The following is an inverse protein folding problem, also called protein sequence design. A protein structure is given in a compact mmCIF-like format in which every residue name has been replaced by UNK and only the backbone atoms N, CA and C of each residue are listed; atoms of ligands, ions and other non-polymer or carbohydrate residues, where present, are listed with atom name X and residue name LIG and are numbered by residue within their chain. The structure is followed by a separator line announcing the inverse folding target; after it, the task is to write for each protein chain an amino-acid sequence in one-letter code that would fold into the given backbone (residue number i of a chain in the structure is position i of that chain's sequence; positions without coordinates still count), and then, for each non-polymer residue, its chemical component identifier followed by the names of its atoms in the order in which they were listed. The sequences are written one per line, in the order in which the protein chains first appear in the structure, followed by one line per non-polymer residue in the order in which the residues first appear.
data_IF_939356114549
#
_entry.id   IF_939356114549
#
_cell.length_a   1.000
_cell.length_b   1.000
_cell.length_c   1.000
_cell.angle_alpha   90.00
_cell.angle_beta   90.00
_cell.angle_gamma   90.00
#
_symmetry.space_group_name_H-M   'P 1'
#
loop_
_entity.id
_entity.type
_entity.pdbx_description
1 polymer ?
#
# COMPACT_ATOMS: atom_id res chain seq x y z
N UNK A 1 10.11 -9.66 13.99
CA UNK A 1 10.41 -8.38 13.11
C UNK A 1 11.19 -8.45 12.01
N UNK A 2 12.15 -8.84 12.06
CA UNK A 2 12.95 -9.15 10.53
C UNK A 2 12.10 -10.09 9.81
N UNK A 3 11.41 -11.33 9.95
CA UNK A 3 10.57 -12.21 9.22
C UNK A 3 9.46 -10.83 8.57
N UNK A 4 8.99 -9.84 9.03
CA UNK A 4 8.17 -9.53 8.76
C UNK A 4 8.29 -8.15 7.66
N UNK A 5 9.51 -8.08 7.97
CA UNK A 5 10.79 -7.21 6.43
C UNK A 5 10.98 -7.91 5.73
N UNK A 6 11.32 -9.01 5.34
CA UNK A 6 10.90 -9.49 4.39
C UNK A 6 9.99 -9.74 3.24
N UNK A 7 8.96 -9.36 3.63
CA UNK A 7 7.40 -9.38 2.76
C UNK A 7 7.35 -10.47 2.19
N UNK A 8 7.24 -10.85 1.17
CA UNK A 8 7.60 -12.15 -0.31
C UNK A 8 8.35 -13.04 -0.19
N UNK A 9 9.25 -12.24 0.80
CA UNK A 9 11.35 -13.35 0.73
C UNK A 9 12.11 -12.50 0.18
N UNK A 10 13.41 -13.31 0.17
CA UNK A 10 14.31 -12.71 -0.69
C UNK A 10 14.27 -12.72 -1.66
N UNK A 11 13.96 -13.95 -2.16
CA UNK A 11 13.80 -14.00 -3.80
C UNK A 11 12.46 -13.41 -4.69
N UNK A 12 11.53 -12.85 -3.50
CA UNK A 12 10.97 -12.09 -4.35
C UNK A 12 11.48 -10.86 -4.57
N UNK A 13 12.20 -9.84 -3.35
CA UNK A 13 13.10 -8.99 -3.31
C UNK A 13 13.88 -8.91 -4.30
N UNK A 14 14.38 -10.09 -4.70
CA UNK A 14 15.58 -9.32 -5.49
C UNK A 14 15.21 -9.67 -6.86
N UNK A 15 13.74 -10.42 -7.20
CA UNK A 15 13.07 -10.35 -8.42
C UNK A 15 12.77 -8.59 -8.69
N UNK A 16 12.38 -8.13 -7.52
CA UNK A 16 11.92 -6.52 -7.51
C UNK A 16 13.23 -5.80 -8.25
N UNK A 17 14.16 -5.99 -7.55
CA UNK A 17 15.26 -5.06 -7.90
C UNK A 17 15.65 -5.51 -9.26
N UNK A 18 15.76 -6.83 -10.14
CA UNK A 18 15.94 -6.98 -11.27
C UNK A 18 15.39 -6.35 -12.03
N UNK A 19 14.10 -5.73 -11.95
CA UNK A 19 13.11 -5.10 -12.69
C UNK A 19 13.35 -3.49 -12.31
N UNK A 20 13.97 -3.07 -11.76
CA UNK A 20 14.51 -1.69 -11.60
C UNK A 20 13.31 -1.36 -10.45
N UNK A 21 12.94 -1.59 -9.70
CA UNK A 21 11.83 -1.48 -8.50
C UNK A 21 12.34 -1.42 -6.97
N UNK A 22 11.92 -0.31 -6.36
CA UNK A 22 12.35 -0.74 -5.25
C UNK A 22 10.88 -1.38 -3.94
N UNK A 23 11.23 -2.05 -3.18
CA UNK A 23 10.65 -2.64 -1.65
C UNK A 23 9.29 -1.70 -1.63
N UNK A 24 8.05 -1.90 -0.84
CA UNK A 24 7.76 -0.84 -0.30
C UNK A 24 8.35 -0.21 0.96
N UNK A 25 9.41 -1.25 2.03
CA UNK A 25 9.57 -0.45 2.68
C UNK A 25 10.98 0.56 2.10
N UNK A 26 11.85 0.10 1.16
CA UNK A 26 13.10 0.95 0.62
C UNK A 26 12.35 2.44 0.08
N UNK A 27 10.91 2.26 -0.24
CA UNK A 27 10.03 3.47 -0.33
C UNK A 27 9.89 4.47 0.18
N UNK A 28 9.46 4.02 1.40
CA UNK A 28 9.22 4.42 2.50
C UNK A 28 10.07 5.17 3.29
N UNK A 29 11.41 4.64 3.62
CA UNK A 29 12.81 5.11 4.07
C UNK A 29 13.61 6.32 3.00
N UNK A 30 12.91 6.04 1.89
CA UNK A 30 13.53 6.89 0.93
C UNK A 30 12.76 8.42 1.20
N UNK A 31 11.65 7.97 1.27
CA UNK A 31 10.60 9.54 1.45
C UNK A 31 10.58 10.39 2.74
N UNK A 32 10.99 9.23 4.10
CA UNK A 32 10.33 9.73 5.52
C UNK A 32 11.47 10.51 6.02
N UNK A 33 11.59 11.07 6.90
CA UNK A 33 12.48 12.10 7.98
C UNK A 33 13.11 10.15 8.56
N UNK A 34 14.73 10.59 8.34
CA UNK A 34 15.21 9.11 9.40
C UNK A 34 14.98 8.84 10.02
N UNK A 35 14.39 7.30 10.22
CA UNK A 35 14.61 6.93 11.88
C UNK A 35 12.54 7.31 12.57
N UNK A 36 12.05 8.59 11.61
CA UNK A 36 10.45 8.71 12.06
C UNK A 36 9.37 7.92 11.98
N UNK A 37 9.70 6.77 10.63
CA UNK A 37 8.65 5.88 10.46
C UNK A 37 8.42 4.65 11.96
N UNK A 38 7.05 5.00 11.76
CA UNK A 38 6.44 4.00 13.00
C UNK A 38 5.25 3.03 12.56
N UNK A 39 5.61 1.69 12.10
CA UNK A 39 4.54 1.12 11.45
C UNK A 39 3.48 0.24 12.10
N UNK A 40 2.51 0.14 11.74
CA UNK A 40 1.02 0.03 12.41
C UNK A 40 0.65 -1.94 11.85
N UNK A 41 0.57 -2.94 12.75
CA UNK A 41 -0.35 -3.73 12.30
C UNK A 41 0.54 -4.39 11.39
N UNK A 42 2.06 -4.59 11.56
CA UNK A 42 2.89 -5.30 10.76
C UNK A 42 2.70 -6.67 11.21
N UNK A 43 2.63 -7.05 11.92
CA UNK A 43 2.29 -8.71 11.96
C UNK A 43 0.61 -9.43 11.96
N UNK A 44 -0.12 -8.72 11.54
CA UNK A 44 -1.12 -8.89 10.74
C UNK A 44 -0.93 -9.77 9.55
N UNK A 45 -2.03 -11.15 9.74
CA UNK A 45 -2.65 -11.81 8.46
C UNK A 45 -3.45 -11.56 7.96
N UNK A 46 -3.94 -12.09 6.64
CA UNK A 46 -5.07 -12.33 6.15
C UNK A 46 -6.06 -13.80 6.69
N UNK A 47 -7.15 -13.74 6.56
CA UNK A 47 -8.03 -14.52 7.49
C UNK A 47 -8.66 -15.70 6.19
N UNK A 48 -8.20 -15.80 5.11
CA UNK A 48 -8.88 -16.31 3.66
C UNK A 48 -7.89 -17.79 3.89
N UNK A 49 -9.24 -18.90 3.72
CA UNK A 49 -8.63 -20.34 3.93
C UNK A 49 -9.00 -20.83 2.74
N UNK A 50 -9.47 -20.60 1.86
CA UNK A 50 -9.71 -20.59 0.13
C UNK A 50 -8.81 -21.13 -0.67
N UNK A 51 -8.55 -21.65 -1.33
CA UNK A 51 -7.47 -22.01 -2.37
C UNK A 51 -5.98 -22.13 -2.06
N UNK A 52 -5.59 -22.48 -0.96
CA UNK A 52 -4.94 -22.97 -0.24
C UNK A 52 -4.01 -21.84 0.36
N UNK A 53 -4.43 -20.59 0.73
CA UNK A 53 -4.22 -19.43 1.18
C UNK A 53 -3.76 -19.90 2.53
N UNK A 54 -4.19 -20.75 3.63
CA UNK A 54 -3.87 -21.33 4.81
C UNK A 54 -2.41 -21.39 4.74
N UNK A 55 -1.63 -21.64 3.66
CA UNK A 55 -0.56 -22.16 3.31
C UNK A 55 0.51 -20.73 3.33
N UNK A 56 -0.29 -19.67 2.28
CA UNK A 56 0.57 -18.39 2.18
C UNK A 56 0.18 -16.91 2.66
N UNK A 57 0.68 -17.18 3.99
CA UNK A 57 0.54 -16.32 4.44
C UNK A 57 2.10 -15.16 5.09
N UNK A 58 1.71 -14.28 5.00
CA UNK A 58 2.78 -12.86 4.90
C UNK A 58 2.84 -12.00 6.13
N UNK A 59 3.81 -12.01 7.11
CA UNK A 59 3.40 -11.11 8.47
C UNK A 59 2.97 -9.34 7.48
N UNK A 60 2.14 -8.88 7.87
CA UNK A 60 1.99 -7.47 7.72
C UNK A 60 1.08 -7.08 6.05
N UNK A 61 0.63 -8.60 4.93
CA UNK A 61 -0.37 -8.79 4.14
C UNK A 61 -0.54 -8.10 3.12
N UNK A 62 0.99 -7.97 2.74
CA UNK A 62 1.56 -6.79 1.26
C UNK A 62 1.16 -5.50 1.43
N UNK A 63 0.77 -5.37 2.76
CA UNK A 63 1.06 -3.40 3.00
C UNK A 63 1.88 -3.21 3.87
N UNK A 64 2.83 -2.19 3.67
CA UNK A 64 3.47 -1.31 5.09
C UNK A 64 2.62 -0.21 5.28
N UNK A 65 1.93 -0.13 6.18
CA UNK A 65 1.40 1.11 6.98
C UNK A 65 2.11 1.96 8.43
N UNK A 66 1.59 3.12 8.40
CA UNK A 66 1.94 3.97 9.33
C UNK A 66 2.04 5.41 9.63
N UNK A 67 2.78 5.83 10.20
CA UNK A 67 2.84 7.69 10.27
C UNK A 67 4.40 7.52 10.71
N UNK A 68 5.05 8.49 9.84
CA UNK A 68 6.26 9.51 9.85
C UNK A 68 6.17 10.87 9.88
N UNK A 69 7.69 11.12 9.89
CA UNK A 69 7.35 12.76 9.71
C UNK A 69 8.31 13.14 7.85
N UNK A 70 7.73 13.85 7.05
CA UNK A 70 8.93 15.01 6.36
C UNK A 70 8.84 16.00 7.05
N UNK A 71 9.96 16.32 6.51
CA UNK A 71 10.80 17.84 7.40
C UNK A 71 10.18 18.29 8.44
N UNK A 72 9.67 17.38 9.50
CA UNK A 72 9.63 17.66 10.48
C UNK A 72 8.23 17.46 10.91
N UNK A 73 7.58 17.55 9.50
CA UNK A 73 5.96 17.10 9.81
C UNK A 73 5.24 16.07 9.93
N UNK A 74 4.02 15.52 10.42
CA UNK A 74 3.44 14.14 10.53
C UNK A 74 2.71 14.11 9.77
N UNK A 75 3.13 12.88 8.90
CA UNK A 75 2.40 12.64 7.56
C UNK A 75 1.89 11.01 7.93
N UNK A 76 0.34 10.19 7.33
CA UNK A 76 -0.19 9.17 7.52
C UNK A 76 0.53 8.42 6.19
N UNK A 77 1.07 7.14 6.06
CA UNK A 77 1.45 6.80 4.72
C UNK A 77 1.06 5.24 4.97
N UNK A 78 1.15 4.64 3.35
CA UNK A 78 1.09 3.11 2.66
C UNK A 78 1.59 2.98 2.10
N UNK A 79 2.11 2.19 1.77
CA UNK A 79 2.93 1.04 0.57
C UNK A 79 2.63 -0.03 0.32
N UNK A 80 2.30 -0.34 -1.06
CA UNK A 80 1.47 -1.70 -1.49
C UNK A 80 3.07 -2.32 -1.56
N UNK A 81 3.29 -3.97 -1.18
CA UNK A 81 3.79 -4.61 -1.27
C UNK A 81 4.05 -5.78 -1.90
N UNK A 82 4.53 -5.42 -3.58
CA UNK A 82 4.47 -6.24 -4.69
C UNK A 82 5.19 -7.28 -4.86
N UNK A 83 5.68 -7.77 -3.72
CA UNK A 83 6.64 -8.68 -3.45
C UNK A 83 5.69 -9.80 -2.98
N UNK A 84 4.76 -9.25 -2.09
CA UNK A 84 3.22 -10.18 -1.42
C UNK A 84 1.82 -9.90 -2.29
N UNK A 85 1.91 -11.73 -3.05
CA UNK A 85 0.96 -11.71 -4.07
C UNK A 85 0.44 -10.66 -4.72
N UNK A 86 1.69 -10.01 -5.31
CA UNK A 86 1.70 -8.86 -6.56
C UNK A 86 0.69 -7.80 -5.94
N UNK A 87 1.17 -7.50 -4.53
CA UNK A 87 0.40 -6.41 -3.72
C UNK A 87 -1.10 -6.04 -4.03
N UNK A 88 -1.49 -7.39 -3.95
CA UNK A 88 -3.16 -7.09 -3.96
C UNK A 88 -3.99 -7.20 -2.64
N UNK A 89 -5.07 -6.63 -3.35
CA UNK A 89 -6.01 -5.90 -2.09
C UNK A 89 -6.47 -7.54 -1.05
N UNK A 90 -6.11 -7.31 -0.23
CA UNK A 90 -7.07 -8.52 0.86
C UNK A 90 -8.07 -7.40 1.67
N UNK A 91 -8.99 -8.30 2.42
CA UNK A 91 -9.56 -7.83 3.69
C UNK A 91 -8.78 -7.20 4.57
N UNK A 92 -7.97 -7.99 4.80
CA UNK A 92 -6.75 -7.10 6.10
C UNK A 92 -5.99 -6.10 5.15
N UNK A 93 -5.48 -6.19 4.79
CA UNK A 93 -4.78 -4.93 3.93
C UNK A 93 -5.12 -3.69 3.43
N UNK A 94 -6.78 -4.19 3.06
CA UNK A 94 -7.84 -2.62 3.40
C UNK A 94 -8.24 -2.41 4.84
N UNK A 95 -8.17 -3.16 5.71
CA UNK A 95 -8.37 -2.57 7.15
C UNK A 95 -7.41 -1.96 8.09
N UNK A 96 -5.75 -2.35 7.40
CA UNK A 96 -4.35 -1.34 7.74
C UNK A 96 -4.81 -0.51 7.00
N UNK A 97 -5.20 -0.15 5.71
CA UNK A 97 -5.23 1.00 4.93
C UNK A 97 -6.00 2.05 5.73
N UNK A 98 -7.45 1.54 5.76
CA UNK A 98 -8.17 2.11 6.47
C UNK A 98 -8.05 2.85 8.04
N UNK A 99 -7.29 2.26 8.91
CA UNK A 99 -6.76 2.35 9.56
C UNK A 99 -6.10 3.64 9.93
N UNK A 100 -4.95 3.67 9.04
CA UNK A 100 -4.05 5.07 8.41
C UNK A 100 -4.94 6.45 8.03
N UNK A 101 -5.77 6.15 6.87
CA UNK A 101 -6.71 7.27 6.68
C UNK A 101 -7.25 7.77 7.83
N UNK A 102 -8.25 6.63 8.27
CA UNK A 102 -8.93 7.66 9.75
C UNK A 102 -8.03 8.26 10.61
N UNK A 103 -6.74 7.77 11.13
CA UNK A 103 -6.04 8.74 11.84
C UNK A 103 -5.49 9.79 11.11
N UNK A 104 -5.19 9.74 9.79
CA UNK A 104 -4.97 11.04 9.28
C UNK A 104 -6.31 12.08 9.48
N UNK A 105 -7.35 11.69 9.31
CA UNK A 105 -8.47 12.87 9.63
C UNK A 105 -8.69 12.87 10.71
N UNK A 106 -8.28 12.37 11.59
CA UNK A 106 -8.37 12.59 13.13
C UNK A 106 -7.11 13.55 13.25
N UNK A 107 -6.18 13.27 13.14
CA UNK A 107 -5.28 14.25 12.78
C UNK A 107 -4.56 15.31 12.68
N UNK A 108 -5.52 15.53 11.75
CA UNK A 108 -5.49 16.51 10.35
C UNK A 108 -3.98 16.49 9.30
N UNK A 109 -3.75 15.15 9.31
CA UNK A 109 -2.43 15.36 8.85
C UNK A 109 -2.64 14.47 7.02
N UNK A 110 -1.67 14.60 6.10
CA UNK A 110 -1.79 14.04 4.61
C UNK A 110 -1.96 12.74 5.23
N UNK A 111 -2.30 12.29 4.24
CA UNK A 111 -1.71 10.77 3.75
C UNK A 111 -1.27 10.49 2.57
N UNK A 112 -0.02 9.57 2.43
CA UNK A 112 0.74 9.49 1.47
C UNK A 112 0.43 8.06 0.98
N UNK A 113 -0.13 7.65 -0.16
CA UNK A 113 -0.38 5.97 -1.05
C UNK A 113 0.60 6.06 -1.87
N UNK A 114 1.04 5.11 -1.73
CA UNK A 114 2.46 4.09 -2.71
C UNK A 114 1.85 2.92 -3.24
N UNK A 115 1.33 3.10 -4.62
CA UNK A 115 0.25 2.07 -5.20
C UNK A 115 1.23 1.44 -5.86
N UNK A 116 1.16 -0.01 -5.96
CA UNK A 116 1.90 -1.09 -6.80
C UNK A 116 1.17 -2.36 -6.41
N UNK A 117 0.26 -3.00 -7.26
CA UNK A 117 -0.99 -3.95 -7.15
C UNK A 117 -1.46 -4.40 -8.19
N UNK A 118 -1.32 -5.51 -7.97
CA UNK A 118 -2.22 -6.21 -8.94
C UNK A 118 -3.78 -6.05 -9.13
N UNK A 119 -4.69 -5.65 -8.08
CA UNK A 119 -5.74 -5.06 -7.85
C UNK A 119 -6.57 -5.91 -6.70
N UNK A 120 -7.80 -6.44 -6.98
CA UNK A 120 -8.34 -7.34 -5.43
C UNK A 120 -7.65 -8.95 -5.57
N UNK A 121 -7.36 -8.96 -4.70
CA UNK A 121 -7.34 -10.12 -3.69
C UNK A 121 -8.52 -11.57 -4.64
N UNK A 122 -7.88 -12.26 -5.75
CA UNK A 122 -9.28 -13.35 -5.73
C UNK A 122 -9.63 -14.18 -5.22
N UNK A 123 -8.77 -14.37 -4.75
CA UNK A 123 -9.25 -15.79 -3.78
C UNK A 123 -9.85 -15.22 -2.44
N UNK A 124 -9.80 -14.20 -2.08
CA UNK A 124 -10.96 -13.42 -0.82
C UNK A 124 -12.06 -13.10 -1.37
N UNK A 125 -12.35 -13.13 -2.73
CA UNK A 125 -13.67 -12.66 -3.86
C UNK A 125 -14.68 -11.42 -3.05
N UNK A 126 -15.79 -11.45 -2.56
CA UNK A 126 -16.07 -10.36 -2.10
C UNK A 126 -15.79 -9.04 -1.45
N UNK A 127 -14.53 -10.01 -0.10
CA UNK A 127 -14.46 -9.28 1.25
C UNK A 127 -12.86 -8.15 0.64
N UNK A 128 -12.15 -8.92 -0.77
CA UNK A 128 -11.27 -7.94 -0.98
C UNK A 128 -12.13 -6.54 -1.72
N UNK A 129 -13.09 -7.33 -2.81
CA UNK A 129 -14.23 -5.67 -3.15
C UNK A 129 -14.34 -4.73 -2.15
N UNK A 130 -15.09 -5.60 -1.31
CA UNK A 130 -15.41 -5.00 0.29
C UNK A 130 -14.33 -3.52 0.65
N UNK A 131 -13.35 -4.52 0.96
CA UNK A 131 -12.06 -3.60 1.18
C UNK A 131 -11.66 -2.13 0.04
N UNK A 132 -12.02 -2.35 -1.42
CA UNK A 132 -11.85 -1.13 -1.75
C UNK A 132 -13.49 -0.34 -1.33
N UNK A 133 -14.26 -0.80 -1.47
CA UNK A 133 -15.31 -0.11 -1.38
C UNK A 133 -15.10 1.04 0.09
N UNK A 134 -14.56 0.50 1.49
CA UNK A 134 -14.21 1.00 2.59
C UNK A 134 -12.86 2.17 2.16
N UNK A 135 -11.92 1.88 1.48
CA UNK A 135 -10.77 2.71 0.84
C UNK A 135 -11.67 3.74 0.22
N UNK A 136 -12.34 3.43 -0.56
CA UNK A 136 -13.22 4.39 -2.01
C UNK A 136 -13.73 5.63 -0.97
N UNK A 137 -14.28 5.07 0.28
CA UNK A 137 -15.59 5.89 1.05
C UNK A 137 -14.68 7.03 2.02
N UNK A 138 -13.42 6.61 2.55
CA UNK A 138 -12.63 7.52 2.82
C UNK A 138 -11.91 8.53 1.96
N UNK A 139 -11.58 8.10 0.65
CA UNK A 139 -10.94 9.16 -0.17
C UNK A 139 -12.13 10.19 -0.34
N UNK A 140 -13.17 9.95 -0.45
CA UNK A 140 -14.48 10.98 -0.26
C UNK A 140 -14.30 11.79 0.94
N UNK A 141 -14.42 11.51 2.05
CA UNK A 141 -14.88 12.10 3.24
C UNK A 141 -13.58 12.61 3.90
N UNK A 142 -12.07 12.31 3.56
CA UNK A 142 -10.77 12.92 3.26
C UNK A 142 -10.44 14.14 2.79
N UNK A 143 -11.82 14.21 1.22
CA UNK A 143 -11.54 14.81 0.09
C UNK A 143 -11.94 16.42 0.48
N UNK A 144 -11.22 17.64 0.27
CA UNK A 144 -11.23 18.51 1.06
C UNK A 144 -11.06 19.05 2.52
N UNK A 145 -10.44 17.93 3.03
CA UNK A 145 -10.39 17.23 4.58
C UNK A 145 -8.95 17.57 5.03
N UNK A 146 -8.46 16.81 4.61
CA UNK A 146 -6.78 16.73 4.73
C UNK A 146 -6.44 16.58 3.11
N UNK A 147 -4.95 16.90 2.53
CA UNK A 147 -4.62 16.77 1.63
C UNK A 147 -4.41 15.33 1.31
N UNK A 148 -4.81 14.37 -0.08
CA UNK A 148 -4.41 12.96 -0.18
C UNK A 148 -3.25 13.03 -1.56
N UNK A 149 -2.01 12.15 -1.31
CA UNK A 149 -1.28 11.84 -2.46
C UNK A 149 -1.14 10.71 -2.95
N UNK A 150 -1.10 10.41 -4.19
CA UNK A 150 -1.23 9.38 -4.51
C UNK A 150 0.14 9.54 -5.58
N UNK A 151 0.78 7.89 -5.35
CA UNK A 151 2.14 7.43 -5.93
C UNK A 151 1.75 6.12 -6.75
N UNK A 152 1.57 6.21 -8.09
CA UNK A 152 1.81 4.97 -8.76
C UNK A 152 2.97 4.78 -9.27
N UNK A 153 3.54 3.66 -8.47
CA UNK A 153 4.66 2.82 -8.54
C UNK A 153 5.13 1.54 -9.57
N UNK A 154 3.89 1.30 -9.76
CA UNK A 154 3.58 -0.21 -10.56
C UNK A 154 2.24 -0.41 -11.23
N UNK A 155 1.94 -1.46 -11.76
CA UNK A 155 0.86 -1.98 -12.00
C UNK A 155 -0.40 -1.34 -11.07
N UNK A 156 -1.43 -0.86 -11.35
CA UNK A 156 -2.90 -0.73 -10.54
C UNK A 156 -3.93 -1.06 -11.12
N UNK A 157 -4.37 -2.13 -11.45
CA UNK A 157 -5.53 -2.00 -12.27
C UNK A 157 -7.03 -2.48 -11.19
N UNK A 158 -7.77 -2.14 -12.26
CA UNK A 158 -9.67 -2.34 -11.52
C UNK A 158 -9.21 -1.08 -10.48
N UNK A 159 -9.78 -1.81 -8.81
CA UNK A 159 -9.88 -1.13 -7.98
C UNK A 159 -8.61 -0.17 -7.66
N UNK A 160 -7.63 -0.95 -7.62
CA UNK A 160 -6.47 -0.21 -7.63
C UNK A 160 -6.05 1.41 -8.22
N UNK A 161 -6.67 1.38 -9.37
CA UNK A 161 -6.20 3.18 -9.72
C UNK A 161 -7.65 3.78 -9.60
N UNK A 162 -8.54 3.39 -9.05
CA UNK A 162 -9.86 3.85 -9.02
C UNK A 162 -9.45 4.74 -7.38
N UNK A 163 -9.31 4.45 -6.18
CA UNK A 163 -8.43 5.17 -5.31
C UNK A 163 -7.47 6.14 -5.33
N UNK A 164 -6.82 5.85 -6.31
CA UNK A 164 -5.45 7.10 -6.57
C UNK A 164 -6.51 8.14 -7.54
N UNK A 165 -7.60 7.68 -8.58
CA UNK A 165 -8.08 8.65 -9.37
C UNK A 165 -9.35 9.91 -8.41
N UNK A 166 -9.53 9.28 -7.32
CA UNK A 166 -10.06 9.88 -6.13
C UNK A 166 -9.66 10.91 -5.02
N UNK A 167 -8.16 10.69 -5.28
CA UNK A 167 -7.44 11.67 -4.34
C UNK A 167 -6.77 13.21 -5.02
N UNK A 168 -6.36 13.90 -4.09
CA UNK A 168 -6.15 15.62 -4.42
C UNK A 168 -4.83 15.47 -5.49
N UNK A 169 -3.90 14.60 -5.18
CA UNK A 169 -2.57 14.56 -6.10
C UNK A 169 -2.12 13.46 -6.62
N UNK A 170 -1.89 13.69 -7.71
CA UNK A 170 -1.15 12.08 -8.36
C UNK A 170 0.16 12.27 -9.04
N UNK A 171 1.00 11.27 -8.54
CA UNK A 171 1.89 11.24 -9.61
C UNK A 171 2.19 9.85 -10.47
N UNK A 172 2.49 9.37 -11.43
CA UNK A 172 3.00 7.84 -11.91
C UNK A 172 4.50 7.82 -13.02
N UNK A 173 4.72 6.71 -11.95
CA UNK A 173 6.15 6.55 -12.88
C UNK A 173 5.71 6.43 -14.85
N UNK A 174 6.09 7.10 -15.38
CA UNK A 174 6.39 6.67 -16.74
C UNK A 174 7.25 5.71 -16.86
N UNK A 175 6.34 4.72 -17.52
CA UNK A 175 7.36 3.31 -18.02
C UNK A 175 8.39 4.08 -18.91
N UNK A 176 9.27 3.87 -19.05
CA UNK A 176 10.72 4.30 -20.17
C UNK A 176 10.31 3.54 -20.69
N UNK A 177 10.11 2.38 -20.99
CA UNK A 177 9.57 1.45 -22.12
C UNK A 177 8.73 1.66 -23.59
N UNK A 178 7.87 3.19 -23.76
CA UNK A 178 7.37 3.86 -24.64
C UNK A 178 7.82 5.09 -24.46
N UNK A 179 8.90 5.12 -24.70
CA UNK A 179 9.61 6.02 -25.39
C UNK A 179 10.66 5.94 -26.19
N UNK A 180 10.70 4.46 -26.72
CA UNK A 180 11.20 3.86 -28.08
C UNK A 180 10.42 3.54 -28.69
N UNK A 181 9.70 4.69 -29.44
CA UNK A 181 9.43 4.57 -31.07
C UNK A 181 9.60 5.77 -31.70
#
# INVERSE_FOLDING_TARGET
RELARLGGGQKAIDKQHERGKYTARERIEMLVDKGSFEEYDMFKLHRCHNFGMEKKQYLGDGVVAGSATIDGRLVYLYAQDFTVNGGSLSETMAQKICKVMDMAMTNGAPVICMNDSGGARIQEGISALAGYGEIFERNILASGVIPQISSILGPCPGGAVYSPALTDRKSTRLNSSHIQK
#
